data_IF_945440085802
#
_entry.id   IF_945440085802
#
_cell.length_a   1.000
_cell.length_b   1.000
_cell.length_c   1.000
_cell.angle_alpha   90.00
_cell.angle_beta   90.00
_cell.angle_gamma   90.00
#
_symmetry.space_group_name_H-M   'P 1'
#
loop_
_entity.id
_entity.type
_entity.pdbx_description
1 polymer ?
#
# COMPACT_ATOMS: atom_id res chain seq x y z
N UNK A 1 -7.97 -9.85 -11.39
CA UNK A 1 -7.31 -9.32 -10.37
C UNK A 1 -6.95 -10.89 -9.53
N UNK A 2 -5.89 -10.88 -8.76
CA UNK A 2 -5.28 -11.68 -8.09
C UNK A 2 -5.67 -12.10 -6.88
N UNK A 3 -5.86 -13.96 -6.30
CA UNK A 3 -6.13 -14.29 -5.40
C UNK A 3 -4.61 -15.16 -4.58
N UNK A 4 -4.67 -14.48 -3.15
CA UNK A 4 -3.36 -15.41 -2.35
C UNK A 4 -2.58 -14.58 -1.98
N UNK A 5 -1.49 -14.77 -2.53
CA UNK A 5 0.19 -14.46 -2.30
C UNK A 5 0.68 -13.03 -2.76
N UNK A 6 0.92 -11.83 -2.43
CA UNK A 6 1.56 -11.03 -3.28
C UNK A 6 2.94 -11.02 -3.47
N UNK A 7 3.54 -11.07 -5.14
CA UNK A 7 4.92 -11.30 -5.25
C UNK A 7 5.74 -10.42 -4.01
N UNK A 8 6.49 -10.92 -3.10
CA UNK A 8 7.43 -10.00 -2.93
C UNK A 8 8.36 -9.57 -3.44
N UNK A 9 9.09 -8.34 -3.40
CA UNK A 9 9.54 -7.18 -4.34
C UNK A 9 10.49 -6.46 -2.81
N UNK A 10 11.77 -6.70 -2.73
CA UNK A 10 12.62 -5.65 -1.50
C UNK A 10 13.08 -4.35 -2.64
N UNK A 11 13.45 -4.25 -3.86
CA UNK A 11 13.72 -3.43 -4.73
C UNK A 11 12.74 -2.36 -4.90
N UNK A 12 11.10 -2.56 -4.99
CA UNK A 12 9.95 -1.87 -4.37
C UNK A 12 9.91 -0.86 -3.62
N UNK A 13 10.13 -2.10 -1.94
CA UNK A 13 9.74 -1.81 -0.95
C UNK A 13 10.38 -0.73 -0.48
N UNK A 14 11.80 -0.96 -0.91
CA UNK A 14 12.89 0.21 -0.29
C UNK A 14 12.72 1.67 -1.37
N UNK A 15 12.21 1.57 -2.78
CA UNK A 15 12.26 2.78 -3.21
C UNK A 15 10.82 3.53 -2.76
N UNK A 16 9.76 2.58 -2.96
CA UNK A 16 8.49 3.12 -2.09
C UNK A 16 8.63 3.62 -0.54
N UNK A 17 9.46 3.68 0.20
CA UNK A 17 9.93 4.16 1.13
C UNK A 17 10.79 5.48 0.92
N UNK A 18 11.77 5.73 0.25
CA UNK A 18 12.74 6.78 -0.52
C UNK A 18 12.10 7.32 -1.24
N UNK A 19 11.10 7.51 -1.64
CA UNK A 19 10.44 8.20 -2.59
C UNK A 19 10.26 9.91 -2.06
N UNK A 20 11.11 10.60 -3.07
CA UNK A 20 11.09 12.20 -2.71
C UNK A 20 9.62 12.42 -2.28
N UNK A 21 8.49 11.62 -3.38
CA UNK A 21 6.84 12.40 -3.10
C UNK A 21 6.04 12.03 -1.67
N UNK A 22 6.86 10.20 -1.41
CA UNK A 22 6.50 10.49 -0.35
C UNK A 22 6.75 10.89 1.07
N UNK A 23 8.77 11.71 0.84
CA UNK A 23 8.78 12.06 2.11
C UNK A 23 8.36 13.52 2.11
N UNK A 24 7.97 14.01 1.00
CA UNK A 24 7.39 15.76 0.82
C UNK A 24 5.76 15.52 1.56
N UNK A 25 4.81 14.69 1.24
CA UNK A 25 3.67 13.85 1.89
C UNK A 25 3.88 13.49 3.15
N UNK A 26 4.39 13.00 3.59
CA UNK A 26 4.66 12.49 5.07
C UNK A 26 5.46 13.13 6.32
N UNK A 27 6.24 14.60 5.82
CA UNK A 27 7.11 15.56 6.22
C UNK A 27 6.30 16.81 6.23
N UNK A 28 6.12 17.38 5.08
CA UNK A 28 5.31 18.84 4.99
C UNK A 28 4.12 18.78 5.33
N UNK A 29 3.23 17.29 5.54
CA UNK A 29 1.70 17.24 6.08
C UNK A 29 1.21 17.67 4.88
N UNK A 30 1.35 17.68 3.48
CA UNK A 30 0.27 17.37 2.43
C UNK A 30 -0.29 15.99 2.51
N UNK A 31 -0.66 15.27 3.49
CA UNK A 31 -0.95 14.53 3.28
C UNK A 31 -3.10 14.68 3.84
N UNK A 32 -3.37 13.88 2.74
CA UNK A 32 -4.53 13.77 2.01
C UNK A 32 -5.72 13.11 3.37
N UNK A 33 -6.92 13.66 3.61
CA UNK A 33 -7.44 12.71 4.70
C UNK A 33 -8.25 12.04 4.43
N UNK A 34 -7.86 10.96 5.24
CA UNK A 34 -9.05 9.44 5.01
C UNK A 34 -9.96 9.62 4.65
N UNK A 35 -10.23 8.75 3.08
CA UNK A 35 -12.07 8.60 2.56
C UNK A 35 -11.97 9.57 1.04
N UNK A 36 -10.73 10.17 1.00
CA UNK A 36 -10.58 10.96 -0.28
C UNK A 36 -10.51 9.97 -1.76
N UNK A 37 -9.84 8.95 -0.94
CA UNK A 37 -9.94 7.84 -2.37
C UNK A 37 -10.39 7.97 -3.85
N UNK A 38 -11.92 7.92 -3.21
CA UNK A 38 -13.43 8.03 -4.09
C UNK A 38 -13.44 9.34 -4.98
N UNK A 39 -13.59 10.70 -4.28
CA UNK A 39 -13.33 11.77 -4.75
C UNK A 39 -11.57 11.59 -5.89
N UNK A 40 -10.62 11.48 -5.51
CA UNK A 40 -9.34 11.58 -6.35
C UNK A 40 -9.67 10.18 -7.43
N UNK A 41 -9.76 9.08 -7.25
CA UNK A 41 -10.19 8.08 -8.58
C UNK A 41 -11.37 6.98 -7.88
N UNK A 42 -12.00 6.85 -8.35
CA UNK A 42 -12.99 5.74 -8.04
C UNK A 42 -12.39 4.57 -8.01
N UNK A 43 -12.12 4.86 -9.24
CA UNK A 43 -12.16 3.09 -10.31
C UNK A 43 -10.68 2.33 -9.55
N UNK A 44 -9.56 3.31 -9.37
CA UNK A 44 -8.30 2.73 -8.49
C UNK A 44 -8.49 2.15 -7.29
N UNK A 45 -9.36 3.30 -6.82
CA UNK A 45 -9.56 2.60 -5.18
C UNK A 45 -10.37 1.78 -4.98
N UNK A 46 -11.45 1.32 -5.61
CA UNK A 46 -12.19 0.66 -5.32
C UNK A 46 -11.22 -1.19 -6.18
N UNK A 47 -10.74 -0.77 -7.36
CA UNK A 47 -9.69 -2.41 -7.80
C UNK A 47 -8.27 -2.24 -6.34
N UNK A 48 -8.01 -1.17 -6.19
CA UNK A 48 -7.01 -1.64 -4.53
C UNK A 48 -7.94 -2.00 -3.29
N UNK A 49 -9.30 -1.58 -3.30
CA UNK A 49 -9.62 -1.72 -2.10
C UNK A 49 -10.03 -3.54 -1.87
N UNK A 50 -10.50 -4.17 -3.28
CA UNK A 50 -10.56 -5.52 -3.29
C UNK A 50 -9.22 -6.33 -3.66
N UNK A 51 -8.59 -5.86 -4.58
CA UNK A 51 -7.00 -6.03 -4.35
C UNK A 51 -5.97 -6.44 -2.82
N UNK A 52 -6.40 -5.41 -2.32
CA UNK A 52 -5.95 -5.38 -0.53
C UNK A 52 -6.59 -6.42 0.06
N UNK A 53 -7.92 -7.17 0.25
CA UNK A 53 -8.67 -7.93 0.59
C UNK A 53 -8.48 -9.12 0.12
N UNK A 54 -8.08 -9.59 -1.13
CA UNK A 54 -7.99 -10.52 -1.51
C UNK A 54 -6.57 -11.37 -1.70
N UNK A 55 -6.23 -10.59 -1.60
CA UNK A 55 -4.35 -10.91 -1.16
C UNK A 55 -3.41 -10.51 0.22
N UNK A 56 -2.29 -11.29 0.54
CA UNK A 56 -1.95 -11.55 1.82
C UNK A 56 -0.59 -11.61 1.33
N UNK A 57 0.16 -10.52 2.20
CA UNK A 57 1.83 -10.48 2.01
C UNK A 57 2.51 -11.60 3.48
N UNK A 58 3.48 -12.22 2.85
CA UNK A 58 4.11 -13.09 3.41
C UNK A 58 4.74 -12.67 4.43
N UNK A 59 5.33 -11.46 4.26
CA UNK A 59 6.64 -10.72 5.22
C UNK A 59 5.12 -10.25 6.22
N UNK A 60 4.08 -10.03 6.16
CA UNK A 60 3.11 -9.95 7.42
C UNK A 60 3.07 -10.91 8.07
N UNK A 61 2.87 -12.11 7.81
CA UNK A 61 2.33 -13.10 7.94
C UNK A 61 3.99 -13.61 9.42
N UNK A 62 5.06 -13.55 8.47
CA UNK A 62 6.19 -13.44 9.17
C UNK A 62 6.65 -12.84 10.64
N UNK A 63 6.33 -11.78 10.45
CA UNK A 63 6.00 -10.44 11.51
C UNK A 63 4.80 -11.00 12.50
N UNK A 64 3.92 -11.45 12.26
CA UNK A 64 3.06 -12.41 13.35
C UNK A 64 3.53 -13.65 14.31
N UNK A 65 4.48 -14.26 13.13
CA UNK A 65 5.11 -15.50 13.96
C UNK A 65 6.23 -15.17 14.68
N UNK A 66 7.07 -14.39 14.11
CA UNK A 66 8.51 -13.75 15.36
C UNK A 66 7.82 -12.59 15.98
N UNK A 67 6.75 -12.65 16.95
CA UNK A 67 6.43 -11.43 17.92
C UNK A 67 5.85 -12.24 19.33
#
# INVERSE_FOLDING_TARGET
MKFGMRKPSLKKRISARTSIKRQIVHRAGLKMPRGYGWLRNPKKYAYNKVYNRTTFDIFSLIKKLFK
#
